data_IF_394335333192
#
_entry.id   IF_394335333192
#
_cell.length_a   1.000
_cell.length_b   1.000
_cell.length_c   1.000
_cell.angle_alpha   90.00
_cell.angle_beta   90.00
_cell.angle_gamma   90.00
#
_symmetry.space_group_name_H-M   'P 1'
#
loop_
_entity.id
_entity.type
_entity.pdbx_description
1 polymer ?
#
# COMPACT_ATOMS: atom_id res chain seq x y z
N UNK A 1 -34.98 27.06 -36.92
CA UNK A 1 -36.02 28.09 -37.25
C UNK A 1 -36.67 28.29 -35.85
N UNK A 2 -36.70 29.95 -35.55
CA UNK A 2 -36.96 30.43 -34.36
C UNK A 2 -36.39 30.63 -33.62
N UNK A 3 -35.67 32.07 -32.87
CA UNK A 3 -36.46 33.41 -32.70
C UNK A 3 -36.61 33.87 -31.34
N UNK A 4 -36.08 34.77 -30.72
CA UNK A 4 -34.93 35.92 -30.51
C UNK A 4 -35.09 36.28 -28.76
N UNK A 5 -33.88 37.18 -28.75
CA UNK A 5 -33.77 38.68 -28.12
C UNK A 5 -34.28 38.42 -27.00
N UNK A 6 -33.82 39.48 -25.86
CA UNK A 6 -33.08 40.80 -25.67
C UNK A 6 -32.39 41.14 -24.48
N UNK A 7 -31.26 41.61 -24.58
CA UNK A 7 -30.85 42.97 -24.53
C UNK A 7 -30.96 43.63 -23.28
N UNK A 8 -29.74 44.22 -22.31
CA UNK A 8 -29.95 45.69 -22.24
C UNK A 8 -28.65 45.28 -20.81
N UNK A 9 -27.15 45.96 -21.42
CA UNK A 9 -27.01 47.65 -21.92
C UNK A 9 -26.59 47.97 -20.12
N UNK A 10 -24.97 48.92 -19.58
CA UNK A 10 -24.26 49.11 -20.48
C UNK A 10 -23.42 50.16 -18.99
N UNK A 11 -22.15 50.81 -19.57
CA UNK A 11 -22.11 51.63 -18.74
C UNK A 11 -20.61 51.23 -17.56
N UNK A 12 -19.38 51.88 -17.63
CA UNK A 12 -18.73 53.07 -18.32
C UNK A 12 -17.33 52.65 -17.88
N UNK A 13 -16.49 53.26 -18.92
CA UNK A 13 -15.46 53.47 -19.01
C UNK A 13 -14.78 54.84 -17.84
N UNK A 14 -13.01 55.08 -17.34
CA UNK A 14 -12.14 55.44 -17.84
C UNK A 14 -11.12 55.54 -16.47
N UNK A 15 -9.90 54.93 -16.47
CA UNK A 15 -8.73 55.70 -17.49
C UNK A 15 -7.89 56.94 -16.14
N UNK A 16 -7.06 56.38 -15.74
CA UNK A 16 -5.57 57.63 -15.48
C UNK A 16 -5.57 58.41 -14.23
N UNK A 17 -4.23 57.64 -13.34
CA UNK A 17 -3.87 59.16 -12.78
C UNK A 17 -2.16 58.48 -12.53
N UNK A 18 -1.06 59.83 -12.58
CA UNK A 18 0.20 59.25 -13.03
C UNK A 18 1.03 58.89 -11.43
N UNK A 19 2.22 58.36 -11.85
CA UNK A 19 3.66 58.29 -10.97
C UNK A 19 4.13 60.25 -10.70
N UNK A 20 4.45 60.30 -9.18
CA UNK A 20 5.98 59.97 -9.07
C UNK A 20 6.89 59.82 -7.75
N UNK A 21 8.01 58.75 -7.76
CA UNK A 21 9.04 59.29 -6.73
C UNK A 21 9.19 58.93 -5.78
N UNK A 22 9.78 57.84 -5.10
CA UNK A 22 10.85 57.28 -4.37
C UNK A 22 10.92 57.75 -2.64
N UNK A 23 11.75 56.88 -2.14
CA UNK A 23 11.53 56.47 -0.37
C UNK A 23 12.07 56.73 0.22
N UNK A 24 12.94 56.37 1.77
CA UNK A 24 12.62 54.82 2.32
C UNK A 24 11.94 54.53 3.89
N UNK A 25 11.68 52.78 3.87
CA UNK A 25 12.65 52.40 5.16
C UNK A 25 11.76 50.96 5.27
N UNK A 26 13.02 50.31 5.30
CA UNK A 26 13.42 48.35 5.93
C UNK A 26 11.80 48.22 6.39
N UNK A 27 11.59 46.93 5.32
CA UNK A 27 11.06 45.99 6.23
C UNK A 27 11.19 44.30 5.48
N UNK A 28 12.03 44.11 6.33
CA UNK A 28 12.35 42.62 6.36
C UNK A 28 11.52 41.11 5.52
N UNK A 29 12.44 39.95 5.38
CA UNK A 29 11.29 39.01 5.09
C UNK A 29 10.72 38.63 3.82
N UNK A 30 11.37 38.73 2.81
CA UNK A 30 10.65 37.81 1.75
C UNK A 30 11.25 36.30 2.05
N UNK A 31 10.28 35.29 2.18
CA UNK A 31 10.85 34.39 2.76
C UNK A 31 10.68 33.37 1.67
N UNK A 32 11.70 33.05 1.15
CA UNK A 32 12.60 31.90 0.42
C UNK A 32 11.99 31.12 0.39
N UNK A 33 10.39 30.71 -0.16
CA UNK A 33 10.37 29.29 -0.30
C UNK A 33 11.55 28.32 -1.03
N UNK A 34 12.16 28.17 -0.32
CA UNK A 34 13.22 27.04 -0.43
C UNK A 34 12.02 25.51 -1.19
N UNK A 35 12.47 25.40 -2.29
CA UNK A 35 11.42 24.09 -2.82
C UNK A 35 11.69 22.76 -1.82
N UNK A 36 10.49 21.92 -1.30
CA UNK A 36 11.33 20.85 -0.07
C UNK A 36 12.10 19.35 -1.09
N UNK A 37 13.62 19.85 -0.20
CA UNK A 37 14.23 18.78 -0.70
C UNK A 37 13.79 17.57 -0.95
N UNK A 38 13.76 16.81 -2.62
CA UNK A 38 13.54 15.53 -2.89
C UNK A 38 14.11 14.59 -1.79
N UNK A 39 13.26 13.49 -1.92
CA UNK A 39 13.28 12.79 -0.47
C UNK A 39 14.39 11.37 -1.13
N UNK A 40 15.70 11.84 0.31
CA UNK A 40 16.23 11.11 0.18
C UNK A 40 16.70 9.68 -0.50
N UNK A 41 17.34 9.56 -2.10
CA UNK A 41 17.32 7.99 -1.91
C UNK A 41 17.20 6.93 -1.14
N UNK A 42 16.53 5.59 -1.31
CA UNK A 42 17.23 4.63 -0.64
C UNK A 42 18.65 4.04 -0.64
N UNK A 43 19.24 3.60 0.60
CA UNK A 43 20.37 3.33 0.87
C UNK A 43 20.74 1.74 0.23
N UNK A 44 21.93 1.18 -0.21
CA UNK A 44 21.90 0.21 -0.94
C UNK A 44 21.45 -0.93 -0.17
N UNK A 45 20.99 -0.75 1.52
CA UNK A 45 21.13 -1.47 2.54
C UNK A 45 19.21 -1.74 2.66
N UNK A 46 18.93 -0.39 2.54
CA UNK A 46 17.29 -0.24 2.10
C UNK A 46 17.07 -0.99 1.07
N UNK A 47 17.15 -0.81 -0.24
CA UNK A 47 17.30 -1.25 -1.22
C UNK A 47 17.22 -3.26 -1.31
N UNK A 48 18.22 -3.22 -0.90
CA UNK A 48 18.28 -5.24 -0.42
C UNK A 48 17.17 -5.52 0.78
N UNK A 49 16.83 -4.55 1.76
CA UNK A 49 15.15 -4.95 2.42
C UNK A 49 14.24 -4.83 1.39
N UNK A 50 14.10 -3.59 0.50
CA UNK A 50 12.73 -3.75 -0.52
C UNK A 50 12.73 -4.66 -1.20
N UNK A 51 13.92 -5.19 -1.55
CA UNK A 51 14.19 -6.45 -2.52
C UNK A 51 13.56 -8.45 -2.25
N UNK A 52 13.96 -8.23 -1.06
CA UNK A 52 13.70 -8.97 0.07
C UNK A 52 12.30 -9.13 0.10
N UNK A 53 11.54 -8.08 0.48
CA UNK A 53 10.16 -7.43 0.31
C UNK A 53 9.16 -8.00 -0.76
N UNK A 54 9.54 -7.32 -1.71
CA UNK A 54 9.04 -7.81 -3.46
C UNK A 54 9.15 -9.30 -3.90
N UNK A 55 10.28 -9.79 -3.35
CA UNK A 55 10.45 -11.21 -3.10
C UNK A 55 9.17 -12.27 -2.45
N UNK A 56 9.16 -11.80 -0.75
CA UNK A 56 8.50 -12.51 -0.28
C UNK A 56 6.90 -12.24 -0.60
N UNK A 57 6.73 -10.77 -1.16
CA UNK A 57 5.46 -10.48 -1.46
C UNK A 57 4.46 -10.86 -2.66
N UNK A 58 5.30 -11.65 -3.69
CA UNK A 58 5.38 -12.58 -4.74
C UNK A 58 4.63 -13.58 -3.97
N UNK A 59 5.17 -14.39 -3.56
CA UNK A 59 4.81 -15.79 -2.88
C UNK A 59 3.36 -15.47 -2.09
N UNK A 60 3.49 -14.22 -1.03
CA UNK A 60 1.81 -13.84 -0.50
C UNK A 60 0.85 -13.47 -1.64
N UNK A 61 1.13 -12.92 -2.41
CA UNK A 61 0.14 -12.70 -3.83
C UNK A 61 -0.82 -14.05 -4.16
N UNK A 62 0.23 -14.86 -4.57
CA UNK A 62 0.10 -16.23 -4.59
C UNK A 62 -1.13 -16.81 -3.53
N UNK A 63 -0.77 -17.05 -1.92
CA UNK A 63 -1.14 -17.45 -1.24
C UNK A 63 -2.97 -16.65 -1.06
N UNK A 64 -3.06 -15.42 -1.26
CA UNK A 64 -4.27 -14.52 -1.37
C UNK A 64 -5.20 -14.72 -2.48
N UNK A 65 -4.39 -15.61 -3.56
CA UNK A 65 -5.42 -16.00 -4.70
C UNK A 65 -5.84 -17.45 -4.33
N UNK A 66 -5.14 -18.08 -3.70
CA UNK A 66 -5.70 -19.46 -3.20
C UNK A 66 -6.83 -19.41 -2.12
N UNK A 67 -6.99 -18.06 -1.50
CA UNK A 67 -7.69 -18.08 -0.63
C UNK A 67 -8.73 -17.41 -1.19
N UNK A 68 -8.61 -16.84 -2.55
CA UNK A 68 -9.74 -16.07 -2.96
C UNK A 68 -10.71 -17.80 -3.75
N UNK A 69 -9.92 -18.51 -4.17
CA UNK A 69 -10.26 -19.81 -5.05
C UNK A 69 -11.25 -20.68 -3.97
N UNK A 70 -10.85 -20.58 -3.37
CA UNK A 70 -11.45 -21.80 -1.91
C UNK A 70 -12.64 -20.95 -1.47
N UNK A 71 -12.41 -19.68 -0.88
CA UNK A 71 -13.93 -18.79 -1.09
C UNK A 71 -14.94 -18.96 -2.00
N UNK A 72 -14.55 -19.29 -3.17
CA UNK A 72 -15.58 -18.91 -4.01
C UNK A 72 -15.74 -20.83 -4.30
N UNK A 73 -14.94 -21.47 -4.29
CA UNK A 73 -15.59 -23.00 -3.98
C UNK A 73 -16.25 -23.03 -2.86
N UNK A 74 -16.25 -22.50 -1.27
CA UNK A 74 -17.28 -22.79 -0.34
C UNK A 74 -18.79 -23.03 -0.64
N UNK A 75 -18.96 -22.12 -1.63
CA UNK A 75 -20.67 -21.70 -2.00
C UNK A 75 -20.92 -23.40 -2.94
N UNK A 76 -20.07 -23.97 -3.90
CA UNK A 76 -20.46 -24.62 -4.54
C UNK A 76 -20.04 -26.07 -3.96
N UNK A 77 -19.99 -27.23 -4.72
CA UNK A 77 -20.09 -29.31 -4.06
C UNK A 77 -18.72 -28.91 -3.40
N UNK A 78 -18.82 -30.35 -2.25
CA UNK A 78 -17.80 -30.90 -1.34
C UNK A 78 -15.98 -30.98 -2.59
N UNK A 79 -16.75 -31.85 -3.62
CA UNK A 79 -15.39 -31.93 -4.69
C UNK A 79 -14.69 -30.73 -4.78
N UNK A 80 -15.48 -29.46 -5.17
CA UNK A 80 -14.81 -28.74 -5.86
C UNK A 80 -14.16 -27.89 -4.75
N UNK A 81 -14.63 -27.88 -3.53
CA UNK A 81 -13.98 -27.52 -2.03
C UNK A 81 -12.67 -28.05 -2.18
N UNK A 82 -12.92 -29.64 -2.27
CA UNK A 82 -11.62 -30.52 -1.96
C UNK A 82 -10.83 -30.19 -3.07
N UNK A 83 -11.23 -29.45 -4.24
CA UNK A 83 -10.04 -29.43 -5.44
C UNK A 83 -9.42 -28.01 -5.02
N UNK A 84 -9.85 -27.45 -4.41
CA UNK A 84 -9.56 -25.49 -4.04
C UNK A 84 -8.37 -25.82 -2.70
N UNK A 85 -8.82 -26.77 -1.73
CA UNK A 85 -8.04 -26.95 -0.87
C UNK A 85 -6.38 -27.30 -1.10
N UNK A 86 -6.59 -28.58 -2.35
CA UNK A 86 -5.26 -28.90 -2.65
C UNK A 86 -4.25 -28.10 -3.22
N UNK A 87 -5.07 -27.16 -4.23
CA UNK A 87 -4.64 -25.98 -4.88
C UNK A 87 -3.85 -25.25 -3.75
N UNK A 88 -4.65 -24.87 -2.60
CA UNK A 88 -3.77 -23.46 -1.62
C UNK A 88 -3.02 -24.30 -0.57
N UNK A 89 -2.87 -26.06 -0.47
CA UNK A 89 -1.85 -26.70 0.15
C UNK A 89 -0.77 -26.76 -0.46
N UNK A 90 -0.44 -26.85 -1.92
CA UNK A 90 0.71 -26.66 -2.68
C UNK A 90 0.97 -25.43 -2.97
N UNK A 91 0.18 -24.04 -2.89
CA UNK A 91 0.50 -23.06 -2.84
C UNK A 91 1.07 -22.41 -1.38
N UNK A 92 0.79 -22.84 0.07
CA UNK A 92 1.40 -22.94 0.50
C UNK A 92 2.74 -23.05 0.88
N UNK A 93 3.49 -24.66 0.29
CA UNK A 93 4.52 -25.29 -0.07
C UNK A 93 5.50 -23.72 -1.44
N UNK A 94 4.70 -23.59 -2.34
CA UNK A 94 5.47 -22.87 -3.21
C UNK A 94 6.19 -21.75 -2.44
N UNK A 95 5.07 -20.69 -1.77
CA UNK A 95 5.18 -19.60 -1.23
C UNK A 95 5.92 -19.94 -0.34
N UNK A 96 6.36 -20.56 0.50
CA UNK A 96 7.36 -21.28 1.75
C UNK A 96 8.75 -20.50 0.79
N UNK A 97 8.83 -20.99 -0.49
CA UNK A 97 9.85 -20.84 -1.17
C UNK A 97 10.50 -19.08 -1.10
N UNK A 98 9.71 -18.39 -1.45
CA UNK A 98 9.85 -17.02 -1.84
C UNK A 98 9.66 -16.09 -0.49
N UNK A 99 9.15 -16.91 0.64
CA UNK A 99 9.21 -16.17 2.45
C UNK A 99 10.84 -16.30 2.58
N UNK A 100 11.04 -17.74 2.73
CA UNK A 100 12.57 -17.88 2.98
C UNK A 100 13.65 -17.44 2.13
N UNK A 101 13.79 -17.43 0.51
CA UNK A 101 14.43 -16.67 0.16
C UNK A 101 14.17 -14.85 0.47
N UNK A 102 13.12 -14.44 0.55
CA UNK A 102 12.76 -12.47 0.89
C UNK A 102 13.57 -12.26 2.37
N UNK A 103 13.05 -13.11 3.19
CA UNK A 103 12.84 -12.52 4.89
C UNK A 103 14.14 -12.27 5.39
N UNK A 104 15.55 -13.37 4.61
CA UNK A 104 17.15 -13.02 5.19
C UNK A 104 17.50 -11.76 4.76
N UNK A 105 17.02 -10.81 3.69
CA UNK A 105 17.25 -10.12 2.61
C UNK A 105 16.21 -8.70 3.95
N UNK A 106 15.72 -9.16 4.56
CA UNK A 106 15.03 -7.76 5.15
C UNK A 106 15.55 -7.58 6.55
N UNK A 107 16.49 -6.42 6.66
CA UNK A 107 17.15 -6.48 7.82
C UNK A 107 16.59 -5.25 8.36
N UNK A 108 15.86 -5.26 9.31
CA UNK A 108 15.24 -3.81 10.22
C UNK A 108 16.07 -2.84 10.50
N UNK A 109 17.27 -3.36 11.14
CA UNK A 109 18.35 -2.38 11.46
C UNK A 109 18.97 -0.98 10.34
N UNK A 110 18.68 -1.35 9.57
CA UNK A 110 18.79 -0.62 7.96
C UNK A 110 18.01 0.71 7.60
N UNK A 111 17.23 0.82 9.18
CA UNK A 111 15.63 2.03 9.37
C UNK A 111 16.30 2.74 10.26
N UNK A 112 16.59 3.76 10.68
CA UNK A 112 16.50 4.31 12.18
C UNK A 112 14.78 4.79 12.61
N UNK A 113 15.02 5.13 13.95
CA UNK A 113 13.65 5.35 14.66
C UNK A 113 12.46 5.04 14.33
N UNK A 114 11.60 4.82 13.69
CA UNK A 114 10.37 5.21 14.19
C UNK A 114 10.17 4.18 12.41
N UNK A 115 10.78 4.32 11.29
CA UNK A 115 10.21 3.64 10.54
C UNK A 115 11.55 2.05 11.32
N UNK A 116 12.43 1.67 11.63
CA UNK A 116 12.75 0.73 12.08
C UNK A 116 11.60 -0.23 13.08
N UNK A 117 11.13 0.28 13.90
CA UNK A 117 9.93 0.07 14.79
C UNK A 117 8.93 -0.97 13.42
N UNK A 118 8.68 -0.13 12.91
CA UNK A 118 7.37 -0.13 11.39
C UNK A 118 8.24 -1.89 10.80
N UNK A 119 9.52 -1.63 10.38
CA UNK A 119 10.21 -2.67 9.59
C UNK A 119 10.34 -3.86 10.43
N UNK A 120 10.39 -4.23 11.65
CA UNK A 120 10.71 -4.70 12.72
C UNK A 120 9.23 -5.88 12.85
N UNK A 121 8.31 -4.61 12.95
CA UNK A 121 6.71 -5.26 13.05
C UNK A 121 6.28 -5.90 11.76
N UNK A 122 6.93 -5.47 10.62
CA UNK A 122 6.73 -5.97 9.13
C UNK A 122 7.57 -7.43 9.15
N UNK A 123 8.48 -7.76 9.61
CA UNK A 123 9.60 -8.80 9.56
C UNK A 123 8.96 -9.93 10.59
N UNK A 124 8.22 -9.67 11.51
CA UNK A 124 7.83 -10.41 12.54
C UNK A 124 6.44 -11.00 12.03
N UNK A 125 5.57 -10.16 11.39
CA UNK A 125 4.54 -11.02 10.63
C UNK A 125 4.52 -11.81 9.20
N UNK A 126 5.83 -11.38 8.67
CA UNK A 126 6.41 -12.44 7.78
C UNK A 126 6.87 -13.78 8.28
N UNK A 127 7.43 -13.70 10.09
CA UNK A 127 8.19 -14.92 10.51
C UNK A 127 6.99 -15.31 10.59
N UNK A 128 5.84 -14.65 11.12
CA UNK A 128 4.25 -15.66 11.67
C UNK A 128 4.18 -16.69 10.32
N UNK A 129 4.31 -15.61 9.31
CA UNK A 129 3.78 -16.40 7.87
C UNK A 129 4.40 -17.47 7.59
N UNK A 130 6.15 -17.68 7.58
CA UNK A 130 6.34 -18.40 7.44
C UNK A 130 6.39 -20.00 8.58
N UNK A 131 6.24 -19.46 9.77
CA UNK A 131 5.98 -20.57 10.82
C UNK A 131 4.89 -21.43 10.16
N UNK A 132 3.52 -20.72 9.62
CA UNK A 132 2.23 -21.07 9.23
C UNK A 132 1.81 -22.24 8.00
N UNK A 133 3.25 -21.85 6.87
CA UNK A 133 2.68 -22.25 5.71
C UNK A 133 3.44 -23.85 5.89
N UNK A 134 3.97 -24.71 7.24
CA UNK A 134 3.88 -25.97 6.99
C UNK A 134 2.54 -26.50 7.50
N UNK A 135 2.08 -25.90 8.44
CA UNK A 135 0.70 -26.21 9.05
C UNK A 135 -0.38 -26.00 7.73
N UNK A 136 -0.51 -24.86 6.68
CA UNK A 136 -1.33 -24.41 5.91
C UNK A 136 -1.30 -25.77 4.83
N UNK A 137 -0.32 -26.28 4.42
CA UNK A 137 0.12 -27.40 3.34
C UNK A 137 -0.47 -28.49 4.09
N UNK A 138 -0.01 -28.73 5.01
CA UNK A 138 -0.92 -30.09 5.47
C UNK A 138 -2.44 -30.00 5.76
N UNK A 139 -2.83 -28.87 5.80
CA UNK A 139 -4.14 -29.01 6.80
C UNK A 139 -5.26 -28.51 5.48
N UNK A 140 -4.88 -27.60 4.70
CA UNK A 140 -6.06 -27.25 3.42
C UNK A 140 -6.41 -28.10 2.45
N UNK A 141 -5.86 -29.04 2.16
CA UNK A 141 -6.59 -30.13 1.70
C UNK A 141 -7.64 -30.60 2.60
N UNK A 142 -7.35 -31.28 4.11
CA UNK A 142 -8.41 -31.70 4.79
C UNK A 142 -9.67 -30.96 5.44
N UNK A 143 -9.38 -29.78 5.52
CA UNK A 143 -9.95 -28.46 6.35
C UNK A 143 -9.95 -27.09 5.39
N UNK A 144 -10.21 -26.89 4.12
CA UNK A 144 -9.76 -25.91 3.03
C UNK A 144 -10.58 -24.95 4.04
N UNK A 145 -11.23 -24.53 4.55
CA UNK A 145 -12.24 -23.36 5.12
C UNK A 145 -11.18 -23.15 6.04
N UNK A 146 -11.25 -23.00 7.28
CA UNK A 146 -10.81 -23.02 8.49
C UNK A 146 -9.18 -22.55 7.98
N UNK A 147 -8.93 -23.48 7.29
CA UNK A 147 -7.05 -23.09 7.27
C UNK A 147 -7.19 -22.16 6.07
N UNK A 148 -7.90 -21.37 5.11
CA UNK A 148 -8.06 -20.16 4.63
C UNK A 148 -8.14 -19.20 5.44
N UNK A 149 -9.54 -19.35 6.17
CA UNK A 149 -9.60 -18.21 7.59
C UNK A 149 -8.48 -17.85 8.44
N UNK A 150 -7.68 -18.85 8.85
CA UNK A 150 -6.62 -18.41 9.83
C UNK A 150 -5.29 -18.19 9.01
N UNK A 151 -5.13 -18.36 7.32
CA UNK A 151 -4.55 -17.76 6.62
C UNK A 151 -4.34 -16.09 6.47
N UNK A 152 -5.74 -15.96 6.14
CA UNK A 152 -6.43 -14.89 5.69
C UNK A 152 -6.15 -13.63 6.86
N UNK A 153 -6.13 -14.32 8.20
CA UNK A 153 -6.28 -13.64 9.10
C UNK A 153 -4.55 -13.11 9.53
N UNK A 154 -3.75 -14.22 9.03
CA UNK A 154 -2.11 -13.30 9.31
C UNK A 154 -1.96 -12.82 7.96
N UNK A 155 -2.36 -13.30 6.92
CA UNK A 155 -2.10 -12.32 6.25
C UNK A 155 -2.75 -10.42 6.10
N UNK A 156 -3.85 -10.18 6.77
CA UNK A 156 -4.48 -9.29 7.07
C UNK A 156 -3.64 -8.47 8.11
N UNK A 157 -3.10 -9.51 9.32
CA UNK A 157 -2.08 -8.57 9.76
C UNK A 157 -0.67 -8.08 8.96
N UNK A 158 -0.50 -8.68 8.06
CA UNK A 158 0.58 -8.47 7.40
C UNK A 158 0.58 -6.90 6.79
N UNK A 159 -0.98 -7.18 5.91
CA UNK A 159 -1.13 -6.22 4.72
C UNK A 159 -1.46 -4.71 5.84
N UNK A 160 -2.04 -4.70 7.16
CA UNK A 160 -1.61 -3.75 7.61
C UNK A 160 0.17 -2.89 8.33
N UNK A 161 0.82 -3.94 8.68
CA UNK A 161 2.27 -3.91 8.71
C UNK A 161 3.10 -3.35 7.75
N UNK A 162 2.78 -3.81 6.27
CA UNK A 162 3.22 -3.32 4.96
C UNK A 162 2.54 -2.06 4.66
N UNK A 163 0.69 -1.79 4.95
CA UNK A 163 0.91 -0.59 4.93
C UNK A 163 1.68 0.49 5.66
N UNK A 164 1.80 0.54 7.10
CA UNK A 164 2.55 1.48 8.11
C UNK A 164 3.84 1.46 7.70
N UNK A 165 4.55 0.45 7.54
CA UNK A 165 6.09 0.66 6.83
C UNK A 165 6.03 1.70 5.43
N UNK A 166 5.40 1.22 4.41
CA UNK A 166 5.32 1.77 3.65
C UNK A 166 4.49 3.32 3.59
N UNK A 167 3.76 3.96 4.56
CA UNK A 167 3.99 5.11 4.93
C UNK A 167 4.98 5.86 5.44
N UNK A 168 5.83 5.03 6.28
CA UNK A 168 7.02 5.45 7.92
C UNK A 168 8.22 5.74 6.44
N UNK A 169 8.47 5.04 5.24
CA UNK A 169 9.42 5.41 4.60
C UNK A 169 9.11 6.23 3.11
N UNK A 170 8.15 7.11 3.04
CA UNK A 170 7.18 8.20 2.33
C UNK A 170 6.71 7.14 1.01
N UNK A 171 6.32 5.98 1.03
CA UNK A 171 5.87 5.46 -0.32
C UNK A 171 4.18 5.34 -0.25
N UNK A 172 3.63 5.65 -1.71
CA UNK A 172 2.52 5.98 -1.44
C UNK A 172 1.72 4.54 -1.40
N UNK A 173 0.15 4.74 -0.51
CA UNK A 173 -0.09 3.82 -0.13
C UNK A 173 -1.29 4.25 -1.10
N UNK A 174 -1.82 3.07 -2.32
CA UNK A 174 -3.61 3.06 -2.49
C UNK A 174 -4.39 3.46 -1.54
N UNK A 175 -5.07 4.49 -1.57
CA UNK A 175 -6.08 4.97 -0.54
C UNK A 175 -6.75 3.97 -1.43
N UNK A 176 -7.93 3.01 -0.42
CA UNK A 176 -9.55 2.48 -0.60
C UNK A 176 -10.04 3.28 -0.90
N UNK A 177 -10.82 2.96 -2.48
CA UNK A 177 -11.14 4.33 -3.14
C UNK A 177 -13.25 3.87 -2.52
N UNK A 178 -12.92 4.17 -1.46
CA UNK A 178 -14.61 3.77 -0.89
C UNK A 178 -15.16 4.63 0.14
N UNK A 179 -14.15 5.85 0.13
CA UNK A 179 -14.90 7.26 0.84
C UNK A 179 -15.03 8.36 -0.69
N UNK A 180 -16.66 7.75 -1.41
CA UNK A 180 -16.89 9.16 -2.09
C UNK A 180 -17.45 10.20 -0.94
N UNK A 181 -16.70 11.48 -1.38
CA UNK A 181 -17.49 12.42 -0.22
C UNK A 181 -19.04 12.68 -0.35
N UNK A 182 -19.23 12.29 0.56
CA UNK A 182 -20.90 13.20 1.10
C UNK A 182 -20.59 14.56 0.97
N UNK A 183 -21.09 14.96 -0.19
CA UNK A 183 -21.88 16.21 -1.10
C UNK A 183 -22.89 16.34 -0.03
N UNK A 184 -22.92 17.88 0.63
CA UNK A 184 -23.97 18.36 1.53
C UNK A 184 -25.53 18.75 0.06
#
# INVERSE_FOLDING_TARGET
>A
MRCLAVLLCLGFTSLAAQQPETPPDSGTARAESVPPAPPPSPTPEQKHFLDGLKTATRGLAQLKDGIGRVSRASKGDSVAQQRAGQFLAGLCGSSRGFLKRGRPQMNPTVYEDTVRTKAKRLTTQMDTLIAFTPACEQRAAAVPNSTAVELSKRLKSYDGALRDFRLAIGLPVKEDTAKAPKHP
#
